data_IF_291526103034
#
_entry.id   IF_291526103034
#
_cell.length_a   1.000
_cell.length_b   1.000
_cell.length_c   1.000
_cell.angle_alpha   90.00
_cell.angle_beta   90.00
_cell.angle_gamma   90.00
#
_symmetry.space_group_name_H-M   'P 1'
#
loop_
_entity.id
_entity.type
_entity.pdbx_description
1 polymer ?
#
# COMPACT_ATOMS: atom_id res chain seq x y z
N UNK A 1 -10.74 20.68 -5.15
CA UNK A 1 -9.31 19.94 -5.47
C UNK A 1 -8.36 19.98 -4.45
N UNK A 2 -7.80 20.76 -3.62
CA UNK A 2 -6.87 20.49 -2.65
C UNK A 2 -8.02 19.60 -1.31
N UNK A 3 -9.05 19.69 -0.99
CA UNK A 3 -10.01 19.13 -0.16
C UNK A 3 -9.83 17.26 -0.19
N UNK A 4 -10.44 17.02 -1.53
CA UNK A 4 -10.09 15.83 -2.19
C UNK A 4 -8.62 15.15 -2.49
N UNK A 5 -7.86 15.68 -2.79
CA UNK A 5 -6.27 15.63 -2.05
C UNK A 5 -5.90 14.78 -0.98
N UNK A 6 -6.51 15.74 0.11
CA UNK A 6 -6.29 15.94 1.43
C UNK A 6 -6.93 14.30 1.85
N UNK A 7 -8.24 14.83 1.44
CA UNK A 7 -9.19 13.04 2.28
C UNK A 7 -8.38 12.08 1.41
N UNK A 8 -7.69 11.95 0.21
CA UNK A 8 -7.27 10.95 -0.27
C UNK A 8 -5.90 10.59 0.53
N UNK A 9 -5.06 11.14 0.97
CA UNK A 9 -4.02 11.26 1.54
C UNK A 9 -4.13 10.93 3.28
N UNK A 10 -5.76 11.80 3.85
CA UNK A 10 -5.72 10.92 5.25
C UNK A 10 -6.73 10.05 5.21
N UNK A 11 -7.08 9.03 4.11
CA UNK A 11 -7.46 7.78 3.92
C UNK A 11 -5.95 7.21 3.95
N UNK A 12 -5.60 7.43 2.95
CA UNK A 12 -3.92 6.35 2.86
C UNK A 12 -3.26 6.71 4.30
N UNK A 13 -2.93 7.55 5.27
CA UNK A 13 -2.54 7.66 5.74
C UNK A 13 -3.32 6.28 7.26
N UNK A 14 -4.30 6.75 7.15
CA UNK A 14 -5.58 5.44 8.36
C UNK A 14 -5.26 4.62 7.48
N UNK A 15 -5.13 3.93 6.26
CA UNK A 15 -5.09 2.28 6.06
C UNK A 15 -3.34 2.25 6.17
N UNK A 16 -2.68 3.00 6.30
CA UNK A 16 -1.07 2.66 6.07
C UNK A 16 -0.74 2.48 7.99
N UNK A 17 -1.37 3.35 8.73
CA UNK A 17 -1.94 3.46 10.04
C UNK A 17 -2.42 2.54 10.92
N UNK A 18 -3.26 1.68 10.40
CA UNK A 18 -4.11 0.40 10.77
C UNK A 18 -3.39 -0.65 11.34
N UNK A 19 -2.38 -0.74 10.26
CA UNK A 19 -1.49 -2.28 10.75
C UNK A 19 -0.57 -2.30 11.48
N UNK A 20 0.23 -1.14 12.12
CA UNK A 20 0.53 -0.82 12.97
C UNK A 20 0.10 -1.06 14.92
N UNK A 21 -1.18 0.04 14.43
CA UNK A 21 -1.95 0.18 15.73
C UNK A 21 -2.75 -0.63 16.03
N UNK A 22 -2.92 -1.73 15.07
CA UNK A 22 -4.43 -2.83 15.77
C UNK A 22 -3.75 -4.01 15.85
N UNK A 23 -2.06 -4.55 14.96
CA UNK A 23 -1.43 -5.56 15.35
C UNK A 23 0.02 -5.53 15.40
N UNK A 24 0.68 -5.22 16.23
CA UNK A 24 2.11 -4.60 15.81
C UNK A 24 3.06 -5.40 15.73
N UNK A 25 2.94 -6.79 16.24
CA UNK A 25 3.63 -7.79 15.85
C UNK A 25 3.62 -8.30 15.05
N UNK A 26 2.07 -8.66 14.28
CA UNK A 26 1.85 -9.16 12.99
C UNK A 26 2.49 -8.92 11.84
N UNK A 27 2.31 -7.37 12.10
CA UNK A 27 2.61 -6.36 11.11
C UNK A 27 3.93 -6.32 10.76
N UNK A 28 4.88 -6.12 12.52
CA UNK A 28 6.33 -6.65 12.22
C UNK A 28 6.99 -7.71 11.41
N UNK A 29 6.72 -8.90 11.82
CA UNK A 29 6.68 -10.17 11.28
C UNK A 29 6.32 -10.54 10.09
N UNK A 30 4.94 -9.42 9.06
CA UNK A 30 5.10 -9.50 7.76
C UNK A 30 6.04 -8.49 6.99
N UNK A 31 6.28 -7.56 7.78
CA UNK A 31 7.69 -7.30 7.36
C UNK A 31 9.14 -7.46 7.45
N UNK A 32 9.10 -8.33 8.38
CA UNK A 32 10.14 -9.07 8.16
C UNK A 32 10.80 -9.65 7.11
N UNK A 33 9.33 -11.10 6.97
CA UNK A 33 8.63 -12.17 5.93
C UNK A 33 9.47 -11.03 4.25
N UNK A 34 8.90 -9.93 4.35
CA UNK A 34 8.48 -9.10 3.37
C UNK A 34 10.36 -8.91 2.91
N UNK A 35 11.02 -8.81 4.18
CA UNK A 35 12.52 -8.10 3.78
C UNK A 35 13.30 -9.55 3.26
N UNK A 36 13.09 -10.57 3.65
CA UNK A 36 13.93 -11.53 3.27
C UNK A 36 13.79 -12.08 2.02
N UNK A 37 12.55 -11.55 1.13
CA UNK A 37 12.49 -11.95 -0.15
C UNK A 37 13.53 -11.39 -1.13
N UNK A 38 13.88 -12.25 -1.98
CA UNK A 38 14.81 -11.69 -2.79
C UNK A 38 13.95 -10.64 -3.53
N UNK A 39 15.13 -9.73 -3.89
CA UNK A 39 15.05 -8.78 -4.32
C UNK A 39 13.84 -8.48 -5.78
N UNK A 40 14.18 -9.20 -6.48
CA UNK A 40 13.25 -9.63 -7.88
C UNK A 40 11.78 -9.69 -7.68
N UNK A 41 11.32 -10.85 -6.52
CA UNK A 41 9.78 -11.00 -5.97
C UNK A 41 9.95 -9.71 -5.44
N UNK A 42 10.14 -8.94 -4.56
CA UNK A 42 9.65 -7.42 -3.98
C UNK A 42 9.00 -6.22 -5.28
N UNK A 43 10.57 -6.81 -6.15
CA UNK A 43 9.56 -5.59 -7.40
C UNK A 43 8.64 -6.09 -8.57
N UNK A 44 8.27 -7.52 -7.94
CA UNK A 44 7.01 -8.01 -8.66
C UNK A 44 5.68 -7.52 -7.65
N UNK A 45 6.43 -7.84 -6.48
CA UNK A 45 4.66 -7.60 -5.53
C UNK A 45 4.56 -5.81 -5.61
N UNK A 46 5.80 -5.25 -5.55
CA UNK A 46 5.19 -3.66 -5.87
C UNK A 46 4.92 -3.41 -7.15
N UNK A 47 5.11 -4.28 -8.33
CA UNK A 47 4.96 -4.13 -9.20
C UNK A 47 3.33 -4.27 -9.70
N UNK A 48 3.15 -5.35 -9.17
CA UNK A 48 1.75 -5.73 -9.38
C UNK A 48 0.88 -5.14 -8.57
N UNK A 49 1.32 -4.78 -7.68
CA UNK A 49 0.52 -3.12 -6.87
C UNK A 49 0.16 -1.46 -7.62
N UNK A 50 1.62 -1.43 -8.20
CA UNK A 50 1.36 -0.46 -9.04
C UNK A 50 0.71 -0.60 -10.24
N UNK A 51 0.75 -1.66 -10.63
CA UNK A 51 -0.57 -2.15 -12.40
C UNK A 51 -2.22 -2.15 -11.81
N UNK A 52 -2.12 -2.78 -10.46
CA UNK A 52 -3.51 -2.63 -10.03
C UNK A 52 -4.11 -1.53 -10.28
N UNK A 53 -3.20 -0.78 -8.81
CA UNK A 53 -3.59 1.03 -8.70
C UNK A 53 -3.91 1.95 -10.21
N UNK A 54 -3.06 1.40 -10.90
CA UNK A 54 -2.88 2.17 -12.12
C UNK A 54 -4.22 1.58 -13.06
N UNK A 55 -4.65 0.73 -13.16
CA UNK A 55 -5.99 -0.10 -13.88
C UNK A 55 -7.36 0.24 -12.86
N UNK A 56 -7.39 0.25 -11.65
CA UNK A 56 -8.08 1.59 -10.89
C UNK A 56 -8.33 2.45 -11.15
N UNK A 57 -7.31 3.36 -11.04
CA UNK A 57 -7.55 4.98 -11.55
C UNK A 57 -8.09 4.74 -12.93
N UNK A 58 -7.08 4.21 -13.77
CA UNK A 58 -7.79 3.92 -15.44
C UNK A 58 -9.48 3.93 -15.43
N UNK A 59 -10.14 3.10 -14.80
CA UNK A 59 -11.20 2.56 -14.90
C UNK A 59 -12.07 3.45 -14.23
N UNK A 60 -11.43 4.49 -13.23
CA UNK A 60 -12.33 5.10 -12.37
C UNK A 60 -12.33 6.84 -13.15
N UNK A 61 -11.32 6.78 -14.07
CA UNK A 61 -11.24 8.36 -14.41
C UNK A 61 -11.59 7.96 -15.67
N UNK A 62 -12.12 7.51 -16.42
CA UNK A 62 -12.78 6.66 -17.96
C UNK A 62 -14.37 7.35 -17.51
#
# INVERSE_FOLDING_TARGET
>A
MLTSILMGLGLLLLFEGLGPLLMPRAWQQMLRLLSEQPTEQLRRIGGCLVVAGAVILWALVR
#
